data_IF_733415673649
#
_entry.id   IF_733415673649
#
_cell.length_a   1.000
_cell.length_b   1.000
_cell.length_c   1.000
_cell.angle_alpha   90.00
_cell.angle_beta   90.00
_cell.angle_gamma   90.00
#
_symmetry.space_group_name_H-M   'P 1'
#
loop_
_entity.id
_entity.type
_entity.pdbx_description
1 polymer ?
#
# COMPACT_ATOMS: atom_id res chain seq x y z
N UNK A 1 -6.96 6.71 15.17
CA UNK A 1 -8.12 5.85 14.54
C UNK A 1 -9.46 7.27 14.23
N UNK A 2 -8.99 7.71 13.13
CA UNK A 2 -9.42 8.82 12.88
C UNK A 2 -10.77 8.38 11.72
N UNK A 3 -11.74 9.11 11.99
CA UNK A 3 -13.29 8.54 11.14
C UNK A 3 -13.57 8.74 9.80
N UNK A 4 -12.16 9.25 9.32
CA UNK A 4 -11.97 9.73 7.99
C UNK A 4 -11.54 8.90 7.35
N UNK A 5 -11.23 7.83 7.29
CA UNK A 5 -10.49 6.64 6.53
C UNK A 5 -11.09 6.13 5.69
N UNK A 6 -11.87 6.60 4.44
CA UNK A 6 -12.99 5.73 3.77
C UNK A 6 -11.90 5.00 2.95
N UNK A 7 -11.87 4.04 3.75
CA UNK A 7 -11.24 2.74 2.50
C UNK A 7 -12.52 2.74 1.14
N UNK A 8 -12.20 2.99 -0.09
CA UNK A 8 -13.35 3.11 -0.85
C UNK A 8 -12.96 1.48 -1.97
N UNK A 9 -13.46 0.40 -1.00
CA UNK A 9 -12.97 -0.68 -1.21
C UNK A 9 -14.14 -1.28 -2.75
N UNK A 10 -13.06 -2.09 -3.74
CA UNK A 10 -13.87 -2.25 -4.96
C UNK A 10 -14.25 -3.59 -5.16
N UNK A 11 -14.15 -4.32 -4.20
CA UNK A 11 -14.57 -5.37 -4.01
C UNK A 11 -15.63 -5.98 -4.81
N UNK A 12 -15.64 -7.03 -5.88
CA UNK A 12 -16.79 -7.68 -6.52
C UNK A 12 -17.46 -6.97 -7.38
N UNK A 13 -16.36 -5.42 -7.46
CA UNK A 13 -16.76 -4.65 -8.84
C UNK A 13 -16.24 -5.22 -10.33
N UNK A 14 -17.46 -5.59 -10.90
CA UNK A 14 -17.00 -5.68 -12.09
C UNK A 14 -16.05 -4.57 -13.17
N UNK A 15 -15.24 -4.80 -14.02
CA UNK A 15 -14.46 -4.30 -14.71
C UNK A 15 -14.72 -2.90 -15.42
N UNK A 16 -16.03 -2.84 -15.53
CA UNK A 16 -16.39 -1.66 -16.31
C UNK A 16 -16.87 -0.62 -15.23
N UNK A 17 -17.12 -1.15 -13.89
CA UNK A 17 -17.89 -0.17 -12.48
C UNK A 17 -16.50 -0.02 -12.37
N UNK A 18 -15.48 -0.83 -11.68
CA UNK A 18 -14.39 -0.22 -11.16
C UNK A 18 -13.95 1.04 -12.13
N UNK A 19 -13.64 1.01 -13.54
CA UNK A 19 -13.65 2.34 -14.27
C UNK A 19 -14.34 3.25 -14.23
N UNK A 20 -15.55 3.19 -13.77
CA UNK A 20 -16.52 4.43 -13.65
C UNK A 20 -15.82 4.92 -12.52
N UNK A 21 -15.94 4.05 -11.75
CA UNK A 21 -15.27 4.56 -9.90
C UNK A 21 -14.23 5.58 -10.01
N UNK A 22 -12.84 5.19 -10.60
CA UNK A 22 -11.62 5.30 -10.66
C UNK A 22 -11.93 7.03 -11.59
N UNK A 23 -12.62 6.96 -12.80
CA UNK A 23 -12.84 8.31 -13.34
C UNK A 23 -13.61 9.01 -12.84
N UNK A 24 -14.70 8.81 -11.70
CA UNK A 24 -15.43 9.48 -10.49
C UNK A 24 -14.35 10.45 -9.68
N UNK A 25 -13.11 9.58 -9.32
CA UNK A 25 -12.45 9.69 -8.12
C UNK A 25 -11.45 11.19 -8.39
N UNK A 26 -11.33 11.44 -9.78
CA UNK A 26 -10.90 12.45 -10.51
C UNK A 26 -11.27 13.83 -10.27
N UNK A 27 -12.50 13.91 -9.64
CA UNK A 27 -13.26 14.83 -9.39
C UNK A 27 -12.78 15.25 -8.01
N UNK A 28 -12.76 14.46 -6.94
CA UNK A 28 -12.19 14.19 -5.20
C UNK A 28 -10.61 14.88 -5.38
N UNK A 29 -9.94 14.33 -6.13
CA UNK A 29 -8.55 14.13 -6.23
C UNK A 29 -8.09 15.05 -7.44
N UNK A 30 -8.21 16.11 -7.77
CA UNK A 30 -7.43 17.05 -8.84
C UNK A 30 -5.69 16.72 -8.80
N UNK A 31 -5.66 16.85 -10.25
CA UNK A 31 -3.90 16.85 -9.66
C UNK A 31 -3.13 17.37 -9.70
N UNK A 32 -3.31 18.90 -9.01
CA UNK A 32 -2.77 19.82 -8.69
C UNK A 32 -2.81 19.11 -6.85
N UNK A 33 -3.34 18.29 -6.69
CA UNK A 33 -3.30 18.22 -4.80
C UNK A 33 -2.52 16.81 -4.82
N UNK A 34 -1.72 16.28 -6.05
CA UNK A 34 -0.92 14.89 -6.02
C UNK A 34 0.78 16.05 -5.11
N UNK A 35 0.71 16.83 -4.87
CA UNK A 35 1.78 17.36 -3.91
C UNK A 35 1.95 17.52 -2.76
N UNK A 36 0.61 17.09 -1.81
CA UNK A 36 0.51 16.62 -0.90
C UNK A 36 0.26 15.08 -0.44
N UNK A 37 1.05 15.01 0.71
CA UNK A 37 0.87 13.40 1.04
C UNK A 37 0.29 13.51 2.38
N UNK A 38 -1.06 13.16 2.36
CA UNK A 38 -1.62 12.49 3.44
C UNK A 38 -1.71 11.35 3.68
N UNK A 39 -0.95 10.72 4.84
CA UNK A 39 -0.27 9.52 5.13
C UNK A 39 -1.34 8.93 6.50
N UNK A 40 -2.06 9.87 7.02
CA UNK A 40 -2.59 9.49 8.62
C UNK A 40 -3.74 7.90 8.08
N UNK A 41 -3.86 7.65 6.68
CA UNK A 41 -4.50 7.12 6.51
C UNK A 41 -3.82 5.63 6.11
N UNK A 42 -2.84 6.16 5.58
CA UNK A 42 -2.18 4.93 5.58
C UNK A 42 -1.52 3.76 6.64
N UNK A 43 -1.42 2.37 6.07
CA UNK A 43 -1.32 1.14 7.01
C UNK A 43 0.45 1.92 7.50
N UNK A 44 1.21 1.34 7.97
CA UNK A 44 2.18 1.56 8.41
C UNK A 44 2.95 0.19 7.79
N UNK A 45 3.82 0.75 6.40
CA UNK A 45 4.84 -0.45 5.75
C UNK A 45 5.27 -1.46 6.26
N UNK A 46 6.34 -1.31 7.29
CA UNK A 46 6.59 -1.99 8.28
C UNK A 46 5.83 -2.88 8.82
N UNK A 47 4.69 -2.98 9.09
CA UNK A 47 4.01 -3.69 10.04
C UNK A 47 3.48 -4.58 8.94
N UNK A 48 2.96 -4.10 7.57
CA UNK A 48 2.67 -4.64 6.53
C UNK A 48 3.53 -5.80 5.99
N UNK A 49 5.03 -5.29 5.81
CA UNK A 49 6.18 -6.05 5.79
C UNK A 49 5.94 -7.34 6.53
N UNK A 50 6.14 -7.26 7.86
CA UNK A 50 5.80 -8.43 9.15
C UNK A 50 4.43 -9.13 8.57
N UNK A 51 3.44 -8.83 8.42
CA UNK A 51 2.56 -9.61 7.99
C UNK A 51 2.96 -10.50 7.03
N UNK A 52 3.45 -10.18 6.13
CA UNK A 52 4.39 -11.43 4.98
C UNK A 52 5.00 -12.21 5.48
N UNK A 53 5.98 -12.21 6.48
CA UNK A 53 6.89 -12.92 7.44
C UNK A 53 5.89 -14.33 7.73
N UNK A 54 4.57 -13.95 8.23
CA UNK A 54 3.83 -15.22 8.77
C UNK A 54 4.19 -16.61 8.11
N UNK A 55 4.58 -17.62 8.28
CA UNK A 55 4.61 -19.07 8.21
C UNK A 55 6.27 -19.27 7.76
N UNK A 56 7.27 -17.51 7.77
CA UNK A 56 8.33 -17.99 6.97
C UNK A 56 9.69 -18.55 8.22
N UNK A 57 10.57 -19.25 8.07
CA UNK A 57 11.72 -19.68 8.80
C UNK A 57 12.11 -18.27 9.86
N UNK A 58 11.80 -18.35 10.94
CA UNK A 58 12.23 -16.96 11.84
C UNK A 58 13.41 -16.27 12.01
N UNK A 59 14.65 -17.34 11.71
CA UNK A 59 15.84 -17.61 12.18
C UNK A 59 16.69 -16.75 10.98
N UNK A 60 16.36 -16.74 9.37
CA UNK A 60 16.36 -15.74 8.16
C UNK A 60 15.56 -14.73 8.24
N UNK A 61 14.61 -14.03 8.92
CA UNK A 61 13.86 -12.89 8.76
C UNK A 61 14.82 -11.68 9.02
N UNK A 62 16.19 -11.70 9.81
CA UNK A 62 17.03 -10.72 9.98
C UNK A 62 17.91 -10.87 8.63
N UNK A 63 18.15 -11.59 7.96
CA UNK A 63 18.95 -11.54 6.60
C UNK A 63 18.12 -10.84 5.90
N UNK A 64 16.90 -11.36 5.58
CA UNK A 64 15.84 -10.83 5.15
C UNK A 64 16.11 -8.90 4.81
N UNK A 65 15.85 -8.89 6.01
CA UNK A 65 15.70 -7.29 6.25
C UNK A 65 16.71 -6.54 5.82
N UNK A 66 17.98 -6.83 6.41
CA UNK A 66 19.33 -6.62 6.04
C UNK A 66 19.36 -6.51 4.65
N UNK A 67 19.09 -7.43 3.43
CA UNK A 67 19.42 -7.17 2.48
C UNK A 67 17.83 -6.46 1.61
N UNK A 68 16.92 -6.07 2.01
CA UNK A 68 15.84 -4.89 1.94
C UNK A 68 16.72 -3.72 2.28
N UNK A 69 17.18 -3.83 3.39
CA UNK A 69 17.22 -2.15 3.82
C UNK A 69 19.49 -2.00 3.28
N UNK A 70 19.75 -2.57 2.57
CA UNK A 70 20.86 -2.06 1.81
C UNK A 70 20.35 -1.35 0.90
N UNK A 71 19.63 -0.89 -0.03
CA UNK A 71 19.12 0.31 -0.57
C UNK A 71 17.99 0.63 -0.59
N UNK A 72 17.32 2.03 -0.98
CA UNK A 72 16.01 2.62 -1.45
C UNK A 72 15.28 1.41 -2.51
N UNK A 73 16.13 0.68 -3.51
CA UNK A 73 15.91 0.30 -4.30
C UNK A 73 15.75 -1.19 -3.81
N UNK A 74 16.39 -1.90 -3.58
CA UNK A 74 16.21 -3.17 -2.78
C UNK A 74 15.18 -2.85 -1.91
N UNK A 75 14.74 -2.19 -0.94
CA UNK A 75 13.72 -2.14 -0.23
C UNK A 75 12.36 -1.98 -1.20
N UNK A 76 11.97 -0.96 -1.98
CA UNK A 76 11.01 -1.38 -3.26
C UNK A 76 11.06 -2.52 -3.73
N UNK A 77 11.65 -3.58 -4.13
CA UNK A 77 11.76 -4.31 -4.73
C UNK A 77 11.01 -5.86 -4.08
N UNK A 78 11.64 -5.50 -2.53
CA UNK A 78 10.97 -6.63 -1.79
C UNK A 78 9.86 -6.29 -0.99
N UNK A 79 8.98 -5.14 -1.03
CA UNK A 79 8.06 -5.07 -0.76
C UNK A 79 7.01 -4.94 -1.30
N UNK A 80 6.74 -5.52 -1.78
CA UNK A 80 5.35 -5.86 -2.90
C UNK A 80 4.38 -5.93 -2.71
N UNK A 81 3.93 -6.13 -1.47
CA UNK A 81 2.74 -6.64 -0.28
C UNK A 81 2.42 -4.52 0.34
N UNK A 82 3.31 -3.87 0.37
CA UNK A 82 3.13 -2.85 0.76
C UNK A 82 2.69 -1.70 -0.86
N UNK A 83 3.09 -2.13 -1.92
CA UNK A 83 2.61 -1.61 -3.12
C UNK A 83 1.03 -2.31 -3.81
N UNK A 84 1.36 -3.33 -3.22
CA UNK A 84 -0.38 -4.28 -3.71
C UNK A 84 -1.27 -3.37 -2.41
N UNK A 85 -0.88 -2.55 -0.71
CA UNK A 85 -2.15 -1.77 0.06
C UNK A 85 -1.90 -0.38 -0.63
N UNK A 86 -1.60 -0.27 -1.21
CA UNK A 86 -1.68 1.20 -2.23
C UNK A 86 -2.76 1.19 -3.30
N UNK A 87 -3.42 0.23 -3.25
CA UNK A 87 -4.05 -0.23 -4.37
C UNK A 87 -5.80 -0.43 -3.97
N UNK A 88 -5.63 -0.85 -2.83
CA UNK A 88 -7.14 -1.90 -1.84
C UNK A 88 -7.78 -0.61 -1.75
#
# INVERSE_FOLDING_TARGET
MNENCVVLSSEGASKLERRKIGKAQKKLFPIALLNTIESECRPNPIDILKETSAGRMQSLLPLRYERMSASPFSFYRGSAAVMASDLS
#
